data_IF_777220089246
#
_entry.id   IF_777220089246
#
_cell.length_a   1.000
_cell.length_b   1.000
_cell.length_c   1.000
_cell.angle_alpha   90.00
_cell.angle_beta   90.00
_cell.angle_gamma   90.00
#
_symmetry.space_group_name_H-M   'P 1'
#
loop_
_entity.id
_entity.type
_entity.pdbx_description
1 polymer ?
#
# COMPACT_ATOMS: atom_id res chain seq x y z
N UNK A 1 -11.31 0.55 1.10
CA UNK A 1 -12.72 0.50 -0.30
C UNK A 1 -13.16 -0.69 -1.25
N UNK A 2 -14.30 -0.99 -1.19
CA UNK A 2 -14.17 -2.02 -1.66
C UNK A 2 -14.61 -1.93 -3.59
N UNK A 3 -13.52 -2.57 -4.40
CA UNK A 3 -13.77 -2.14 -5.93
C UNK A 3 -14.56 -3.39 -6.00
N UNK A 4 -15.99 -2.76 -6.80
CA UNK A 4 -16.70 -3.50 -7.40
C UNK A 4 -17.26 -3.25 -8.94
N UNK A 5 -16.72 -4.25 -10.05
CA UNK A 5 -17.19 -3.73 -11.65
C UNK A 5 -18.38 -3.27 -11.79
N UNK A 6 -18.40 -1.68 -12.34
CA UNK A 6 -19.88 -0.53 -12.42
C UNK A 6 -20.76 -1.87 -13.38
N UNK A 7 -20.42 -2.62 -14.29
CA UNK A 7 -21.03 -3.92 -15.13
C UNK A 7 -20.71 -5.49 -14.47
N UNK A 8 -21.15 -5.62 -13.50
CA UNK A 8 -21.16 -6.76 -12.91
C UNK A 8 -21.45 -7.98 -13.93
N UNK A 9 -22.67 -7.71 -14.64
CA UNK A 9 -23.76 -8.56 -15.51
C UNK A 9 -22.11 -8.79 -16.74
N UNK A 10 -22.04 -7.91 -17.22
CA UNK A 10 -21.12 -7.39 -18.50
C UNK A 10 -20.03 -8.52 -18.41
N UNK A 11 -19.04 -8.27 -16.73
CA UNK A 11 -18.33 -9.47 -16.37
C UNK A 11 -18.36 -10.34 -16.44
N UNK A 12 -19.41 -11.33 -16.20
CA UNK A 12 -19.71 -12.26 -15.68
C UNK A 12 -20.42 -13.04 -17.32
N UNK A 13 -20.88 -12.27 -18.48
CA UNK A 13 -21.01 -12.64 -19.91
C UNK A 13 -19.69 -12.50 -20.50
N UNK A 14 -18.65 -11.82 -20.32
CA UNK A 14 -17.06 -11.79 -20.68
C UNK A 14 -16.48 -13.29 -19.84
N UNK A 15 -16.65 -13.74 -18.78
CA UNK A 15 -15.95 -14.54 -18.57
C UNK A 15 -16.27 -15.70 -18.94
N UNK A 16 -17.97 -16.04 -19.96
CA UNK A 16 -18.53 -17.08 -20.15
C UNK A 16 -18.20 -17.08 -21.67
N UNK A 17 -17.60 -16.05 -22.24
CA UNK A 17 -17.35 -16.16 -23.55
C UNK A 17 -18.45 -15.52 -24.20
N UNK A 18 -19.59 -15.04 -23.69
CA UNK A 18 -21.02 -14.40 -24.43
C UNK A 18 -20.53 -13.02 -24.68
N UNK A 19 -19.49 -12.11 -24.36
CA UNK A 19 -19.69 -11.05 -24.71
C UNK A 19 -18.31 -10.74 -25.26
N UNK A 20 -17.79 -10.15 -25.75
CA UNK A 20 -16.61 -9.18 -25.92
C UNK A 20 -15.68 -8.66 -24.81
N UNK A 21 -14.61 -8.94 -24.52
CA UNK A 21 -13.69 -8.36 -23.26
C UNK A 21 -13.22 -7.11 -23.83
N UNK A 22 -12.69 -5.96 -23.53
CA UNK A 22 -12.16 -4.86 -23.67
C UNK A 22 -11.07 -5.47 -23.39
N UNK A 23 -10.01 -5.99 -23.21
CA UNK A 23 -8.88 -6.41 -23.63
C UNK A 23 -8.29 -7.91 -23.61
N UNK A 24 -7.71 -8.56 -24.49
CA UNK A 24 -7.22 -9.80 -24.23
C UNK A 24 -5.81 -9.62 -24.16
N UNK A 25 -4.88 -10.25 -23.18
CA UNK A 25 -3.65 -10.61 -22.98
C UNK A 25 -3.16 -12.07 -23.50
N UNK A 26 -2.66 -12.10 -24.59
CA UNK A 26 -2.43 -13.46 -24.89
C UNK A 26 -0.79 -13.80 -25.26
N UNK A 27 -1.43 -15.06 -25.35
CA UNK A 27 0.36 -16.01 -25.17
C UNK A 27 1.22 -16.02 -23.55
N UNK A 28 0.61 -15.44 -22.86
CA UNK A 28 1.79 -15.14 -21.91
C UNK A 28 1.73 -16.53 -21.11
N UNK A 29 2.94 -16.12 -20.27
CA UNK A 29 3.03 -16.71 -18.88
C UNK A 29 3.00 -16.25 -17.97
N UNK A 30 1.73 -16.69 -17.20
CA UNK A 30 1.36 -15.86 -16.38
C UNK A 30 2.19 -16.51 -14.73
N UNK A 31 2.34 -15.45 -14.32
CA UNK A 31 2.47 -15.55 -12.86
C UNK A 31 1.59 -15.66 -11.42
N UNK A 32 1.04 -16.46 -11.29
CA UNK A 32 -0.02 -16.98 -10.45
C UNK A 32 -0.17 -16.56 -9.02
N UNK A 33 0.17 -15.08 -8.45
CA UNK A 33 0.88 -15.19 -6.93
C UNK A 33 -0.04 -15.70 -5.72
N UNK A 34 -1.36 -16.45 -6.19
CA UNK A 34 -2.10 -17.12 -5.40
C UNK A 34 -1.65 -18.54 -5.07
N UNK A 35 -0.96 -19.41 -6.00
CA UNK A 35 -0.08 -20.69 -5.91
C UNK A 35 0.88 -20.85 -6.37
N UNK A 36 2.12 -19.82 -6.80
CA UNK A 36 3.20 -19.35 -6.82
C UNK A 36 3.38 -19.89 -8.01
N UNK A 37 2.45 -20.24 -9.21
CA UNK A 37 2.77 -21.19 -10.12
C UNK A 37 3.27 -20.52 -11.31
N UNK A 38 3.96 -20.63 -12.72
CA UNK A 38 3.91 -19.86 -13.82
C UNK A 38 3.43 -21.09 -14.80
N UNK A 39 2.71 -20.34 -15.46
CA UNK A 39 2.08 -21.08 -16.55
C UNK A 39 1.61 -20.42 -17.78
N UNK A 40 1.23 -21.15 -19.06
CA UNK A 40 0.68 -20.52 -20.14
C UNK A 40 -0.62 -19.57 -19.91
N UNK A 41 -1.11 -18.94 -19.94
CA UNK A 41 -2.30 -18.31 -20.13
C UNK A 41 -2.73 -17.43 -21.08
N UNK A 42 -3.91 -17.01 -21.75
CA UNK A 42 -4.91 -16.17 -21.63
C UNK A 42 -5.47 -15.30 -21.11
N UNK A 43 -5.09 -13.94 -20.75
CA UNK A 43 -5.91 -13.42 -19.63
C UNK A 43 -6.76 -11.88 -20.86
N UNK A 44 -8.36 -12.21 -19.99
CA UNK A 44 -9.25 -11.30 -20.20
C UNK A 44 -9.55 -10.23 -19.13
N UNK A 45 -9.83 -9.24 -19.87
CA UNK A 45 -9.83 -8.17 -18.53
C UNK A 45 -11.25 -7.11 -19.63
N UNK A 46 -12.28 -6.97 -18.62
CA UNK A 46 -13.56 -6.28 -18.89
C UNK A 46 -14.16 -4.91 -17.65
N UNK A 47 -13.96 -3.82 -17.92
CA UNK A 47 -14.49 -3.09 -16.96
C UNK A 47 -13.24 -3.11 -15.82
N UNK A 48 -12.07 -3.32 -16.00
CA UNK A 48 -11.15 -2.93 -15.14
C UNK A 48 -10.66 -4.31 -14.34
N UNK A 49 -11.37 -4.97 -14.51
CA UNK A 49 -11.36 -6.18 -13.50
C UNK A 49 -10.99 -7.74 -14.98
N UNK A 50 -10.04 -8.64 -14.14
CA UNK A 50 -10.18 -9.54 -14.70
C UNK A 50 -11.07 -10.82 -14.72
N UNK A 51 -11.79 -10.83 -16.01
CA UNK A 51 -12.75 -11.60 -16.28
C UNK A 51 -12.80 -13.43 -16.43
N UNK A 52 -11.68 -13.51 -16.86
CA UNK A 52 -11.37 -14.95 -17.23
C UNK A 52 -9.50 -15.09 -17.67
N UNK A 53 -9.43 -16.20 -17.06
CA UNK A 53 -7.61 -16.95 -17.18
C UNK A 53 -8.38 -17.84 -17.88
N UNK A 54 -7.65 -17.91 -19.27
CA UNK A 54 -7.98 -19.44 -19.77
C UNK A 54 -7.04 -19.58 -19.98
N UNK A 55 -6.52 -21.46 -19.52
CA UNK A 55 -5.24 -22.25 -19.69
C UNK A 55 -5.51 -22.98 -20.67
N UNK A 56 -6.47 -23.80 -21.34
CA UNK A 56 -6.41 -24.50 -22.69
C UNK A 56 -5.89 -23.67 -24.06
N UNK A 57 -5.82 -24.45 -24.84
CA UNK A 57 -5.69 -23.73 -26.59
C UNK A 57 -7.15 -23.39 -26.59
N UNK A 58 -7.41 -22.24 -27.30
CA UNK A 58 -8.08 -21.42 -27.29
C UNK A 58 -7.97 -21.14 -28.99
N UNK A 59 -8.73 -20.86 -29.96
CA UNK A 59 -8.89 -20.39 -31.24
C UNK A 59 -9.56 -19.09 -31.98
N UNK A 60 -10.54 -18.51 -30.63
CA UNK A 60 -11.11 -17.53 -30.87
C UNK A 60 -11.14 -16.20 -29.80
N UNK A 61 -10.10 -15.72 -29.79
CA UNK A 61 -9.99 -14.31 -28.67
C UNK A 61 -11.17 -13.11 -29.14
N UNK A 62 -12.32 -13.27 -28.55
CA UNK A 62 -12.87 -12.45 -28.85
C UNK A 62 -13.05 -11.18 -27.37
N UNK A 63 -12.18 -9.99 -28.26
CA UNK A 63 -11.90 -8.88 -27.19
C UNK A 63 -12.06 -7.75 -28.42
N UNK A 64 -12.25 -6.43 -27.62
CA UNK A 64 -11.79 -5.12 -28.25
C UNK A 64 -10.28 -4.78 -28.77
N UNK A 65 -9.29 -4.80 -27.74
CA UNK A 65 -8.05 -4.86 -27.86
C UNK A 65 -7.19 -6.37 -27.84
N UNK A 66 -6.53 -6.76 -28.32
CA UNK A 66 -5.76 -7.68 -28.32
C UNK A 66 -3.93 -7.33 -28.02
N UNK A 67 -3.41 -7.70 -26.79
CA UNK A 67 -2.01 -7.48 -26.64
C UNK A 67 -1.55 -9.25 -26.44
N UNK A 68 -0.99 -9.50 -27.63
CA UNK A 68 0.55 -10.57 -27.75
C UNK A 68 1.28 -10.19 -27.18
N UNK A 69 1.53 -11.67 -25.99
CA UNK A 69 2.30 -11.24 -24.86
C UNK A 69 4.04 -11.56 -25.51
N UNK A 70 3.56 -12.65 -26.38
CA UNK A 70 4.92 -13.29 -27.01
C UNK A 70 5.56 -14.49 -26.14
N UNK A 71 4.86 -14.90 -25.38
CA UNK A 71 5.37 -15.85 -24.48
C UNK A 71 6.23 -15.02 -23.12
N UNK A 72 6.19 -13.82 -22.74
CA UNK A 72 6.99 -12.63 -22.06
C UNK A 72 5.87 -13.06 -20.62
N UNK A 73 6.62 -12.56 -19.65
CA UNK A 73 5.72 -13.31 -18.43
C UNK A 73 4.90 -11.91 -18.06
N UNK A 74 3.58 -12.27 -17.65
CA UNK A 74 2.54 -11.47 -17.71
C UNK A 74 2.79 -11.50 -15.63
N UNK A 75 2.84 -10.38 -14.73
CA UNK A 75 2.97 -10.16 -13.54
C UNK A 75 1.75 -9.44 -13.01
N UNK A 76 0.96 -9.30 -11.57
CA UNK A 76 0.22 -8.14 -10.98
C UNK A 76 1.59 -7.18 -11.43
N UNK A 77 1.29 -6.22 -11.04
CA UNK A 77 2.14 -4.90 -11.33
C UNK A 77 2.63 -4.77 -9.52
N UNK A 78 3.56 -4.35 -9.51
CA UNK A 78 4.33 -3.79 -8.45
C UNK A 78 3.59 -3.16 -7.30
N UNK A 79 3.66 -3.70 -5.98
CA UNK A 79 3.47 -2.58 -4.87
C UNK A 79 4.49 -1.92 -4.01
N UNK A 80 4.65 -0.72 -3.60
CA UNK A 80 5.33 -0.67 -2.82
C UNK A 80 4.53 0.19 -1.44
N UNK A 81 4.75 -0.78 -0.71
CA UNK A 81 4.14 -0.84 0.76
C UNK A 81 4.34 -0.09 1.45
N UNK A 82 5.46 0.81 1.74
CA UNK A 82 6.05 2.39 2.54
C UNK A 82 6.65 2.77 1.33
N UNK A 83 6.09 4.59 1.09
CA UNK A 83 7.42 5.13 0.00
C UNK A 83 7.08 6.63 0.95
N UNK A 84 8.50 7.35 0.97
CA UNK A 84 8.45 9.08 1.45
C UNK A 84 8.37 9.70 -0.22
N UNK A 85 7.50 9.99 -0.84
CA UNK A 85 7.25 10.61 -2.03
C UNK A 85 7.89 11.89 -1.96
N UNK A 86 8.12 12.64 -0.86
CA UNK A 86 8.57 13.71 -0.66
C UNK A 86 10.11 14.00 -0.56
N UNK A 87 10.90 13.04 -0.22
CA UNK A 87 12.07 12.25 -0.39
C UNK A 87 12.61 12.17 -1.56
N UNK A 88 11.95 12.02 -2.50
CA UNK A 88 12.33 12.03 -3.98
C UNK A 88 12.18 13.30 -4.46
N UNK A 89 11.99 14.42 -3.43
CA UNK A 89 11.67 15.47 -4.09
C UNK A 89 10.86 15.93 -5.27
N UNK A 90 9.72 14.71 -5.19
CA UNK A 90 8.73 15.14 -6.44
C UNK A 90 7.58 14.82 -6.00
N UNK A 91 6.57 15.41 -6.38
CA UNK A 91 4.78 15.58 -5.95
C UNK A 91 4.57 13.92 -6.56
N UNK A 92 3.52 13.78 -6.10
CA UNK A 92 2.45 12.43 -6.58
C UNK A 92 2.84 11.94 -7.97
N UNK A 93 2.05 13.61 -8.72
CA UNK A 93 2.37 13.10 -10.35
C UNK A 93 3.31 12.63 -10.95
N UNK A 94 4.63 13.27 -10.51
CA UNK A 94 5.98 12.91 -10.97
C UNK A 94 6.66 11.61 -10.81
N UNK A 95 6.18 11.35 -9.80
CA UNK A 95 6.43 10.30 -8.88
C UNK A 95 6.08 9.16 -9.86
N UNK A 96 4.35 8.83 -9.92
CA UNK A 96 3.86 7.80 -10.76
C UNK A 96 4.44 7.86 -12.04
N UNK A 97 4.71 8.94 -13.07
CA UNK A 97 5.44 8.88 -14.51
C UNK A 97 6.83 8.51 -14.17
N UNK A 98 7.63 8.23 -13.43
CA UNK A 98 9.08 7.87 -13.06
C UNK A 98 8.41 6.39 -12.48
N UNK A 99 8.05 6.11 -11.78
CA UNK A 99 7.38 4.48 -11.13
C UNK A 99 6.93 3.69 -12.39
N UNK A 100 5.97 4.22 -12.89
CA UNK A 100 4.89 3.51 -13.69
C UNK A 100 6.12 2.40 -14.90
N UNK A 101 6.61 3.35 -15.43
CA UNK A 101 7.31 2.34 -16.59
C UNK A 101 8.02 1.47 -15.95
N UNK A 102 8.92 1.07 -14.91
CA UNK A 102 9.45 0.35 -13.86
C UNK A 102 8.33 -0.93 -13.26
N UNK A 103 7.20 -0.53 -13.72
CA UNK A 103 5.95 -1.71 -13.41
C UNK A 103 5.38 -1.37 -12.14
N UNK A 104 5.84 -0.50 -11.31
CA UNK A 104 5.25 -0.43 -9.95
C UNK A 104 3.64 0.11 -10.05
N UNK A 105 2.55 -0.25 -10.21
CA UNK A 105 1.12 0.07 -10.52
C UNK A 105 0.41 0.58 -8.94
N UNK A 106 1.08 0.66 -7.84
CA UNK A 106 0.28 0.83 -6.15
C UNK A 106 1.50 1.06 -5.54
N UNK A 107 1.87 2.60 -4.90
CA UNK A 107 1.60 2.23 -3.76
C UNK A 107 1.35 3.33 -2.40
N UNK A 108 1.76 2.85 -1.33
CA UNK A 108 1.51 3.27 -0.10
C UNK A 108 2.45 4.54 0.40
N UNK A 109 2.05 5.59 0.79
CA UNK A 109 2.52 6.87 0.86
C UNK A 109 2.30 7.65 2.49
N UNK A 110 3.77 7.70 3.04
CA UNK A 110 3.04 8.38 4.43
C UNK A 110 4.20 9.59 4.21
N UNK A 111 3.50 10.17 4.20
CA UNK A 111 3.79 11.94 4.03
C UNK A 111 4.31 13.14 5.23
N UNK A 112 5.14 12.45 6.22
CA UNK A 112 5.05 12.60 7.41
C UNK A 112 6.47 13.85 7.64
N UNK A 113 7.56 13.95 6.23
CA UNK A 113 8.49 14.56 5.85
C UNK A 113 7.85 16.08 5.77
N UNK A 114 7.05 16.44 4.67
CA UNK A 114 6.22 17.15 4.42
C UNK A 114 5.20 17.57 5.49
N UNK A 115 4.65 16.62 6.43
CA UNK A 115 3.46 17.39 7.43
C UNK A 115 4.63 17.75 8.48
N UNK A 116 5.83 17.29 8.83
CA UNK A 116 6.78 18.29 9.16
C UNK A 116 6.76 19.36 9.60
N UNK A 117 6.60 20.23 8.17
CA UNK A 117 6.65 21.46 7.29
C UNK A 117 5.66 22.31 7.95
N UNK A 118 4.40 21.52 7.03
CA UNK A 118 3.42 22.74 6.90
C UNK A 118 2.12 21.58 7.57
N UNK A 119 1.98 21.13 8.14
CA UNK A 119 0.50 20.28 9.23
C UNK A 119 -0.06 19.49 8.48
N UNK A 120 -0.95 19.66 8.89
CA UNK A 120 -2.48 18.51 8.23
C UNK A 120 -3.01 19.14 6.89
N UNK A 121 -2.50 20.51 6.28
CA UNK A 121 -2.41 20.48 4.96
C UNK A 121 -1.91 20.04 4.06
N UNK A 122 -0.51 19.46 4.42
CA UNK A 122 0.55 18.86 3.58
C UNK A 122 0.29 17.58 3.01
N UNK A 123 -0.51 17.05 4.43
CA UNK A 123 -1.53 15.46 3.96
C UNK A 123 -2.61 15.73 3.44
N UNK A 124 -3.56 16.44 3.59
CA UNK A 124 -4.37 17.19 2.27
C UNK A 124 -3.99 17.41 0.92
N UNK A 125 -3.07 18.03 1.05
CA UNK A 125 -2.32 18.52 -0.55
C UNK A 125 -2.39 17.25 -1.35
N UNK A 126 -0.96 15.88 -0.32
CA UNK A 126 -0.85 14.90 -1.08
C UNK A 126 -1.90 14.29 -1.34
N UNK A 127 -2.82 13.91 -0.33
CA UNK A 127 -4.15 13.30 -0.51
C UNK A 127 -4.83 13.65 -1.76
N UNK A 128 -4.90 14.76 -2.39
CA UNK A 128 -5.76 15.55 -3.73
C UNK A 128 -4.52 15.18 -4.87
N UNK A 129 -3.34 15.65 -4.68
CA UNK A 129 -2.09 15.29 -5.67
C UNK A 129 -2.16 13.76 -6.38
N UNK A 130 -3.02 12.51 -5.63
CA UNK A 130 -3.34 11.38 -5.79
C UNK A 130 -4.40 10.84 -6.75
N UNK A 131 -5.41 11.85 -6.86
CA UNK A 131 -6.36 11.78 -7.46
C UNK A 131 -6.32 11.85 -8.91
N UNK A 132 -6.81 11.09 -9.55
CA UNK A 132 -6.95 10.87 -11.04
C UNK A 132 -5.33 10.43 -11.84
N UNK A 133 -4.59 9.77 -11.21
CA UNK A 133 -3.40 9.67 -11.83
C UNK A 133 -3.44 7.68 -12.25
N UNK A 134 -2.72 7.00 -12.98
CA UNK A 134 -2.34 6.07 -13.76
C UNK A 134 -2.35 5.27 -13.17
N UNK A 135 -1.89 5.05 -12.09
CA UNK A 135 -1.74 4.12 -10.66
C UNK A 135 -2.65 4.45 -9.23
N UNK A 136 -2.56 3.57 -8.45
CA UNK A 136 -3.53 3.49 -6.80
C UNK A 136 -2.23 4.08 -6.28
N UNK A 137 -2.79 5.63 -5.31
CA UNK A 137 -1.51 6.02 -4.69
C UNK A 137 -2.44 5.84 -3.56
N UNK A 138 -2.35 5.51 -2.11
CA UNK A 138 -2.93 5.54 -0.90
C UNK A 138 -2.06 6.30 -0.12
N UNK A 139 -2.68 7.15 1.22
CA UNK A 139 -1.71 8.04 1.97
C UNK A 139 -2.22 6.71 3.39
N UNK A 140 -0.99 6.92 3.90
CA UNK A 140 -1.17 6.35 5.73
C UNK A 140 -1.00 8.04 6.37
N UNK A 141 -1.94 7.88 7.65
CA UNK A 141 -1.67 9.11 7.90
C UNK A 141 -0.70 9.55 9.13
N UNK A 142 0.40 10.52 8.86
CA UNK A 142 1.43 9.73 9.63
C UNK A 142 1.40 10.62 11.25
N UNK A 143 1.77 9.25 12.18
CA UNK A 143 2.22 9.46 13.35
C UNK A 143 3.08 9.87 13.94
N UNK A 144 4.09 10.59 13.25
CA UNK A 144 5.47 11.06 13.89
C UNK A 144 5.93 12.18 13.31
N UNK A 145 4.72 13.23 13.55
CA UNK A 145 5.02 14.91 13.50
C UNK A 145 4.17 15.58 14.88
N UNK A 146 5.57 15.50 15.51
CA UNK A 146 7.33 14.71 15.26
C UNK A 146 7.47 13.76 16.09
N UNK A 147 8.52 13.64 14.95
CA UNK A 147 8.92 11.85 15.39
C UNK A 147 8.76 11.57 16.75
N UNK A 148 9.87 11.91 17.69
CA UNK A 148 9.89 11.61 18.92
C UNK A 148 9.59 13.04 19.69
N UNK A 149 8.32 14.04 20.43
CA UNK A 149 8.42 15.32 21.21
C UNK A 149 9.87 15.60 21.73
N UNK A 150 10.32 16.58 21.39
CA UNK A 150 10.98 17.21 22.16
C UNK A 150 12.96 16.44 22.13
N UNK A 151 13.08 15.65 21.10
CA UNK A 151 13.76 15.19 20.65
C UNK A 151 14.80 16.32 18.99
N UNK A 152 13.22 16.93 18.27
CA UNK A 152 13.21 17.11 17.21
C UNK A 152 12.37 18.39 17.28
N UNK A 153 12.71 19.25 15.79
CA UNK A 153 12.54 20.82 15.90
C UNK A 153 11.31 20.45 14.65
N UNK A 154 10.09 20.43 14.93
CA UNK A 154 9.02 20.22 13.78
C UNK A 154 7.99 21.36 13.50
N UNK A 155 7.52 21.93 12.50
CA UNK A 155 6.54 23.07 12.05
C UNK A 155 5.25 22.69 12.53
N UNK A 156 5.14 21.28 12.89
CA UNK A 156 3.86 20.99 13.27
C UNK A 156 3.19 19.84 14.36
N UNK A 157 2.49 19.58 15.28
CA UNK A 157 2.55 18.57 15.89
C UNK A 157 1.34 17.62 16.14
N UNK A 158 1.03 16.51 15.97
CA UNK A 158 0.26 15.74 15.83
C UNK A 158 -0.45 15.09 16.98
N UNK A 159 -1.91 15.58 17.53
CA UNK A 159 -2.79 14.83 18.36
C UNK A 159 -3.38 14.02 18.23
N UNK A 160 -4.41 13.19 18.80
CA UNK A 160 -5.41 12.47 18.14
C UNK A 160 -6.51 12.99 17.42
N UNK A 161 -6.99 14.51 17.77
CA UNK A 161 -7.74 15.07 16.97
C UNK A 161 -7.47 15.33 15.55
N UNK A 162 -6.27 15.54 15.71
CA UNK A 162 -5.51 16.15 14.44
C UNK A 162 -5.31 14.87 13.12
N UNK A 163 -5.34 13.74 14.05
CA UNK A 163 -5.40 12.30 13.17
C UNK A 163 -7.08 12.11 12.83
N UNK A 164 -7.92 12.50 13.81
CA UNK A 164 -9.23 11.88 13.43
C UNK A 164 -9.91 12.69 12.22
N UNK A 165 -9.15 14.24 11.99
CA UNK A 165 -9.36 15.18 10.70
C UNK A 165 -9.36 14.59 9.54
N UNK A 166 -8.05 13.78 9.53
CA UNK A 166 -7.83 13.71 8.23
C UNK A 166 -8.26 11.96 7.93
N UNK A 167 -8.94 11.04 8.76
CA UNK A 167 -9.18 9.85 8.51
C UNK A 167 -10.52 9.77 7.42
N UNK A 168 -11.29 11.06 7.36
CA UNK A 168 -12.12 11.19 6.17
C UNK A 168 -11.51 11.62 4.81
N UNK A 169 -10.30 11.86 4.34
CA UNK A 169 -9.39 11.99 3.57
C UNK A 169 -9.57 10.90 2.68
N UNK A 170 -10.05 11.17 1.16
CA UNK A 170 -10.71 9.78 -0.36
C UNK A 170 -9.59 8.06 -0.12
N UNK A 171 -7.97 8.86 0.01
CA UNK A 171 -7.18 7.62 0.14
C UNK A 171 -6.69 7.43 1.13
N UNK A 172 -6.83 8.02 2.25
CA UNK A 172 -6.30 7.21 3.67
C UNK A 172 -7.11 5.69 3.91
N UNK A 173 -5.57 4.81 4.35
CA UNK A 173 -5.84 3.44 4.03
C UNK A 173 -5.43 3.30 5.81
N UNK A 174 -4.76 3.86 6.27
CA UNK A 174 -3.64 3.44 7.54
C UNK A 174 -2.90 4.62 8.33
N UNK A 175 -2.82 4.18 9.32
CA UNK A 175 -1.49 5.16 9.99
C UNK A 175 -0.46 4.52 9.66
N UNK A 176 0.02 5.47 9.13
CA UNK A 176 1.71 5.41 8.96
C UNK A 176 2.81 4.91 10.15
N UNK A 177 3.89 4.62 9.84
CA UNK A 177 5.14 4.29 11.17
C UNK A 177 4.47 4.92 12.09
N UNK A 178 4.93 4.16 13.12
CA UNK A 178 4.91 4.21 14.54
C UNK A 178 6.60 4.66 14.72
N UNK A 179 6.98 5.93 14.56
CA UNK A 179 8.42 6.10 15.00
C UNK A 179 8.97 6.07 16.44
N UNK A 180 7.85 6.97 17.60
CA UNK A 180 7.78 6.79 19.00
C UNK A 180 7.73 5.31 19.37
N UNK A 181 8.56 4.52 18.47
CA UNK A 181 8.30 3.25 19.50
C UNK A 181 8.47 3.26 21.24
N UNK A 182 9.15 4.23 21.87
CA UNK A 182 9.38 4.20 22.99
C UNK A 182 8.00 4.57 23.71
N UNK A 183 7.75 5.45 23.32
CA UNK A 183 6.52 6.44 23.72
C UNK A 183 5.54 5.07 23.90
N UNK A 184 5.10 4.33 22.98
CA UNK A 184 4.24 3.20 22.68
C UNK A 184 4.61 1.70 23.89
N UNK A 185 6.01 1.60 23.83
CA UNK A 185 6.09 0.09 24.60
C UNK A 185 5.91 0.82 26.38
N UNK A 186 6.18 2.24 25.93
CA UNK A 186 5.98 2.72 27.86
C UNK A 186 4.90 3.02 28.21
N UNK A 187 3.76 3.02 27.35
CA UNK A 187 2.24 3.36 26.93
C UNK A 187 2.06 4.65 27.62
N UNK A 188 2.61 5.68 26.50
CA UNK A 188 2.72 7.13 26.71
C UNK A 188 0.96 7.48 26.37
N UNK A 189 0.58 8.37 27.33
CA UNK A 189 -0.66 8.89 26.58
C UNK A 189 -0.87 9.05 25.39
N UNK A 190 0.40 10.47 24.85
CA UNK A 190 -0.20 10.77 23.62
C UNK A 190 0.22 9.87 22.18
N UNK A 191 1.03 8.99 22.83
CA UNK A 191 0.67 7.78 21.54
C UNK A 191 -0.76 6.66 21.67
N UNK A 192 -0.38 6.39 22.79
CA UNK A 192 -1.57 5.32 23.31
C UNK A 192 -3.23 6.36 23.06
N UNK A 193 -3.21 7.43 22.65
CA UNK A 193 -4.80 8.76 22.25
C UNK A 193 -4.44 8.31 20.68
N UNK A 194 -3.37 8.60 20.06
CA UNK A 194 -3.18 8.42 18.71
C UNK A 194 -3.45 6.96 18.12
N UNK A 195 -2.80 5.78 18.72
CA UNK A 195 -3.32 4.70 18.41
C UNK A 195 -4.96 4.12 18.66
N UNK A 196 -5.33 4.22 19.73
CA UNK A 196 -6.75 4.23 19.97
C UNK A 196 -7.56 4.75 18.92
N UNK A 197 -7.20 6.03 18.01
CA UNK A 197 -7.74 6.17 17.05
C UNK A 197 -8.32 5.44 15.71
N UNK A 198 -7.22 4.79 15.64
CA UNK A 198 -7.05 3.71 14.50
C UNK A 198 -8.07 2.16 15.13
N UNK A 199 -7.87 1.90 16.71
CA UNK A 199 -8.64 0.73 17.35
C UNK A 199 -9.93 1.19 17.11
N UNK A 200 -10.30 1.89 17.31
CA UNK A 200 -11.66 2.21 16.82
C UNK A 200 -12.20 2.21 15.25
N UNK A 201 -11.44 2.84 14.08
CA UNK A 201 -11.87 3.09 13.13
C UNK A 201 -11.96 1.42 12.31
N UNK A 202 -10.51 0.34 13.08
CA UNK A 202 -10.25 -0.64 12.31
C UNK A 202 -9.29 -0.71 11.24
N UNK A 203 -8.99 0.55 10.69
CA UNK A 203 -7.77 0.37 9.84
C UNK A 203 -6.66 -0.21 10.57
N UNK A 204 -5.50 -0.57 9.47
CA UNK A 204 -4.13 -0.74 9.90
C UNK A 204 -3.43 0.45 10.01
N UNK A 205 -2.25 0.07 11.36
CA UNK A 205 -1.33 0.91 12.02
C UNK A 205 0.31 -0.09 11.23
N UNK A 206 0.72 1.27 10.41
CA UNK A 206 2.12 0.60 10.04
C UNK A 206 3.29 0.89 10.88
N UNK A 207 4.36 0.08 11.20
CA UNK A 207 5.49 -0.09 12.04
C UNK A 207 6.77 0.34 11.92
N UNK A 208 7.71 1.04 12.81
CA UNK A 208 9.00 1.42 13.08
C UNK A 208 9.43 0.90 13.74
N UNK A 209 9.94 -0.36 13.85
CA UNK A 209 10.43 -0.97 15.23
C UNK A 209 12.15 -1.20 15.20
N UNK A 210 13.21 -0.49 14.70
CA UNK A 210 14.83 -0.86 14.86
C UNK A 210 15.05 -1.24 16.10
N UNK A 211 15.59 -2.58 15.99
CA UNK A 211 16.18 -3.44 17.10
C UNK A 211 15.28 -3.65 18.13
N UNK A 212 13.97 -3.29 17.92
CA UNK A 212 12.65 -3.93 19.19
C UNK A 212 13.14 -5.42 19.12
N UNK A 213 13.24 -5.99 20.66
CA UNK A 213 12.95 -7.43 20.59
C UNK A 213 12.39 -7.52 22.13
N UNK A 214 11.97 -9.06 22.25
CA UNK A 214 11.72 -9.71 23.96
C UNK A 214 10.44 -8.89 24.22
N UNK A 215 10.14 -8.04 25.36
CA UNK A 215 9.63 -7.40 26.11
C UNK A 215 8.71 -6.24 25.36
N UNK A 216 9.51 -5.66 24.66
CA UNK A 216 9.81 -4.10 24.35
C UNK A 216 8.76 -4.45 22.66
N UNK A 217 9.51 -5.30 22.24
CA UNK A 217 8.62 -5.77 21.13
C UNK A 217 7.26 -6.51 21.14
N UNK A 218 6.97 -7.16 22.34
CA UNK A 218 5.43 -7.43 22.26
C UNK A 218 5.07 -6.37 23.10
N UNK A 219 5.72 -5.20 23.77
CA UNK A 219 4.41 -4.26 24.35
C UNK A 219 4.31 -3.07 23.08
N UNK A 220 5.44 -3.02 22.14
CA UNK A 220 4.90 -2.26 20.86
C UNK A 220 3.64 -2.79 20.00
N UNK A 221 4.16 -4.39 19.77
CA UNK A 221 2.75 -4.82 19.02
C UNK A 221 1.81 -5.18 19.57
N UNK A 222 1.15 -5.14 20.85
CA UNK A 222 0.27 -5.04 21.63
C UNK A 222 -0.66 -3.31 21.69
N UNK A 223 0.38 -2.73 21.13
CA UNK A 223 -0.03 -1.13 20.93
C UNK A 223 -0.47 -1.42 19.48
N UNK A 224 -0.65 -1.81 18.83
CA UNK A 224 -1.48 -1.74 17.35
C UNK A 224 -0.03 -2.39 15.99
N UNK A 225 0.80 -1.75 16.23
CA UNK A 225 2.26 -1.68 14.92
C UNK A 225 1.82 -3.04 14.56
N UNK A 226 1.76 -3.33 13.18
CA UNK A 226 1.41 -4.66 12.37
C UNK A 226 2.33 -5.19 11.30
N UNK A 227 3.33 -3.86 11.13
CA UNK A 227 4.35 -4.52 9.77
C UNK A 227 5.57 -3.56 10.66
N UNK A 228 6.53 -3.47 10.21
CA UNK A 228 8.28 -3.47 9.84
C UNK A 228 8.78 -2.92 8.97
N UNK A 229 9.51 -1.75 8.66
CA UNK A 229 10.28 -1.73 7.45
C UNK A 229 11.74 -1.50 7.81
N UNK A 230 11.93 -1.25 8.88
CA UNK A 230 13.43 -1.25 9.50
C UNK A 230 14.12 -1.92 10.56
N UNK A 231 14.47 -3.27 9.53
CA UNK A 231 15.07 -4.65 9.61
C UNK A 231 15.93 -4.70 9.17
N UNK A 232 17.03 -5.01 9.46
CA UNK A 232 18.36 -4.98 9.05
C UNK A 232 19.04 -6.62 8.59
N UNK A 233 18.56 -7.33 9.68
CA UNK A 233 18.91 -8.66 9.80
C UNK A 233 18.43 -9.39 10.39
N UNK A 234 18.61 -10.73 10.78
CA UNK A 234 17.94 -12.15 10.25
C UNK A 234 17.24 -11.75 12.13
N UNK A 235 18.13 -11.36 13.53
CA UNK A 235 17.85 -11.59 14.40
C UNK A 235 16.87 -10.47 14.96
N UNK A 236 16.69 -9.58 13.62
CA UNK A 236 15.11 -8.44 13.98
C UNK A 236 14.33 -9.32 12.99
N UNK A 237 14.53 -9.49 11.95
CA UNK A 237 13.52 -10.43 11.40
C UNK A 237 12.44 -11.39 12.38
N UNK A 238 13.67 -12.10 12.72
CA UNK A 238 12.88 -13.49 12.82
C UNK A 238 11.42 -13.26 14.03
N UNK A 239 12.07 -12.23 15.10
CA UNK A 239 11.58 -12.00 16.30
C UNK A 239 10.22 -11.31 16.20
N UNK A 240 10.01 -10.30 15.20
CA UNK A 240 8.96 -9.68 14.65
C UNK A 240 7.84 -10.60 13.91
N UNK A 241 8.72 -11.66 13.06
CA UNK A 241 7.45 -12.52 12.39
C UNK A 241 6.90 -12.99 13.77
N UNK A 242 7.68 -13.94 14.47
CA UNK A 242 7.05 -14.62 15.54
C UNK A 242 6.13 -13.87 16.28
N UNK A 243 6.54 -12.53 16.30
CA UNK A 243 5.04 -11.50 17.26
C UNK A 243 4.02 -11.75 16.61
N UNK A 244 3.83 -11.72 14.90
CA UNK A 244 2.83 -11.71 14.37
C UNK A 244 2.88 -10.52 13.25
N UNK A 245 4.20 -9.89 13.43
CA UNK A 245 4.11 -8.46 12.48
C UNK A 245 4.95 -9.35 11.04
N UNK A 246 4.31 -8.21 10.05
CA UNK A 246 5.08 -8.51 8.85
C UNK A 246 6.37 -7.53 9.12
N UNK A 247 7.09 -8.26 7.64
CA UNK A 247 8.14 -7.30 7.61
C UNK A 247 8.73 -7.01 6.20
N UNK A 248 8.18 -5.58 5.87
CA UNK A 248 8.90 -5.09 4.39
C UNK A 248 9.75 -5.23 4.47
N UNK A 249 10.43 -5.63 3.08
CA UNK A 249 11.76 -5.58 2.76
C UNK A 249 12.21 -5.03 1.90
N UNK A 250 13.17 -3.82 2.17
CA UNK A 250 14.26 -2.62 1.72
C UNK A 250 15.78 -2.87 1.43
N UNK A 251 15.87 -2.68 0.42
CA UNK A 251 17.41 -1.95 0.37
C UNK A 251 17.82 -1.20 1.00
N UNK A 252 19.10 -1.32 1.62
CA UNK A 252 19.71 -0.43 2.66
C UNK A 252 20.93 0.45 2.21
#
# INVERSE_FOLDING_TARGET
MKYFPKDKKGLMMVAMGRQSADLAIVNANLVNTFTGEIYKANVFVYDGFIAHVETEDFENVNAKEIIDAKGMYLTPGLIDAHVHIESSMMIPRNFAKAVIPHGTTMVITDPHEIANVYGIRAVEYMNEQTKGLPMKMYIDIPSCVPAVPGMENAGATFMADDIRKMLNLSNVIGLAEVMDFIGVYNADDRMMDILKVFEEDGRYIQGHAPGLKGRQLSSYRIGGPTTCHETRNDWEVKPKMRSGMYVDARSS
#
